data_IF_473665574700
#
_entry.id   IF_473665574700
#
_cell.length_a   1.000
_cell.length_b   1.000
_cell.length_c   1.000
_cell.angle_alpha   90.00
_cell.angle_beta   90.00
_cell.angle_gamma   90.00
#
_symmetry.space_group_name_H-M   'P 1'
#
loop_
_entity.id
_entity.type
_entity.pdbx_description
1 polymer ?
#
# COMPACT_ATOMS: atom_id res chain seq x y z
N UNK A 1 18.14 1.48 74.54
CA UNK A 1 17.00 2.51 75.12
C UNK A 1 15.95 2.57 73.97
N UNK A 2 14.81 2.04 73.92
CA UNK A 2 13.38 2.47 72.65
C UNK A 2 13.72 2.09 71.63
N UNK A 3 12.69 0.81 71.73
CA UNK A 3 12.42 -0.16 70.86
C UNK A 3 11.41 0.56 69.78
N UNK A 4 10.87 0.61 68.66
CA UNK A 4 10.33 1.28 67.67
C UNK A 4 9.70 0.27 66.70
N UNK A 5 8.64 -0.47 66.38
CA UNK A 5 7.91 -1.44 65.86
C UNK A 5 7.62 -0.28 64.48
N UNK A 6 8.42 -1.08 63.70
CA UNK A 6 7.77 -0.73 62.29
C UNK A 6 6.28 -1.73 61.73
N UNK A 7 5.17 -1.26 61.23
CA UNK A 7 4.18 -1.77 60.59
C UNK A 7 4.00 -2.45 59.78
N UNK A 8 4.23 -3.56 59.40
CA UNK A 8 3.91 -4.50 57.98
C UNK A 8 2.61 -3.90 57.71
N UNK A 9 2.66 -2.95 56.50
CA UNK A 9 1.31 -2.68 55.67
C UNK A 9 1.33 -4.15 54.31
N UNK A 10 0.03 -4.92 54.62
CA UNK A 10 -0.21 -6.24 53.54
C UNK A 10 -0.60 -5.19 53.13
N UNK A 11 0.10 -4.71 51.92
CA UNK A 11 -0.44 -4.61 50.06
C UNK A 11 -1.34 -5.48 49.29
N UNK A 12 -2.63 -6.03 49.66
CA UNK A 12 -3.96 -6.79 49.15
C UNK A 12 -3.71 -6.81 47.81
N UNK A 13 -2.80 -7.06 47.12
CA UNK A 13 -2.79 -7.50 45.41
C UNK A 13 -4.07 -7.74 45.28
N UNK A 14 -4.89 -7.01 45.17
CA UNK A 14 -5.93 -7.35 44.03
C UNK A 14 -5.51 -7.98 43.10
N UNK A 15 -5.30 -9.53 42.54
CA UNK A 15 -5.69 -10.11 41.65
C UNK A 15 -6.97 -10.02 40.59
N UNK A 16 -6.81 -9.25 39.62
CA UNK A 16 -8.63 -9.24 38.81
C UNK A 16 -7.87 -10.23 37.76
N UNK A 17 -8.50 -11.39 38.12
CA UNK A 17 -8.65 -12.52 37.34
C UNK A 17 -8.88 -12.45 36.11
N UNK A 18 -8.29 -12.21 34.60
CA UNK A 18 -9.05 -11.95 34.16
C UNK A 18 -10.12 -12.75 33.78
N UNK A 19 -11.34 -11.90 33.49
CA UNK A 19 -13.07 -12.31 32.95
C UNK A 19 -12.30 -13.19 31.57
N UNK A 20 -12.67 -14.92 31.59
CA UNK A 20 -12.69 -15.45 30.77
C UNK A 20 -14.10 -15.06 30.19
N UNK A 21 -13.79 -14.21 28.83
CA UNK A 21 -15.10 -14.00 27.86
C UNK A 21 -15.53 -15.21 27.17
N UNK A 22 -16.30 -15.48 27.88
CA UNK A 22 -16.71 -16.88 26.84
C UNK A 22 -17.88 -16.36 26.30
N UNK A 23 -17.08 -16.59 24.58
CA UNK A 23 -17.92 -16.46 23.93
C UNK A 23 -19.29 -17.17 24.00
N UNK A 24 -20.32 -16.98 23.44
CA UNK A 24 -21.45 -17.47 23.28
C UNK A 24 -21.46 -18.66 22.71
N UNK A 25 -22.09 -19.77 22.59
CA UNK A 25 -22.07 -21.06 21.79
C UNK A 25 -23.52 -20.79 21.40
N UNK A 26 -24.09 -21.51 20.42
CA UNK A 26 -24.80 -22.17 19.94
C UNK A 26 -25.90 -23.10 21.24
N UNK A 27 -25.10 -23.64 21.80
CA UNK A 27 -25.77 -24.87 22.45
C UNK A 27 -26.14 -23.94 23.90
N UNK A 28 -25.69 -23.15 24.27
CA UNK A 28 -26.17 -22.20 25.46
C UNK A 28 -27.79 -21.74 25.30
N UNK A 29 -28.07 -21.94 24.33
CA UNK A 29 -29.55 -21.22 23.71
C UNK A 29 -30.81 -22.19 23.83
N UNK A 30 -31.16 -22.13 24.76
CA UNK A 30 -32.54 -23.35 24.97
C UNK A 30 -33.28 -23.20 23.88
N UNK A 31 -33.46 -24.84 23.05
CA UNK A 31 -34.44 -25.16 22.28
C UNK A 31 -35.71 -24.46 22.01
N UNK A 32 -36.21 -24.06 23.24
CA UNK A 32 -37.55 -23.64 23.15
C UNK A 32 -37.82 -22.11 23.16
N UNK A 33 -36.29 -21.75 23.15
CA UNK A 33 -36.86 -19.78 23.07
C UNK A 33 -37.75 -19.67 21.86
N UNK A 34 -38.12 -18.64 22.01
CA UNK A 34 -39.38 -18.18 20.80
C UNK A 34 -38.32 -16.65 19.83
N UNK A 35 -38.49 -16.77 18.70
CA UNK A 35 -37.68 -16.03 18.20
C UNK A 35 -37.85 -14.61 18.17
N UNK A 36 -38.82 -13.71 18.58
CA UNK A 36 -38.79 -12.61 18.81
C UNK A 36 -37.81 -12.89 20.25
N UNK A 37 -37.80 -13.33 21.26
CA UNK A 37 -36.93 -13.19 22.40
C UNK A 37 -35.44 -13.45 21.65
N UNK A 38 -35.09 -14.25 21.01
CA UNK A 38 -33.65 -14.07 19.87
C UNK A 38 -33.16 -12.80 19.27
N UNK A 39 -34.57 -12.09 19.14
CA UNK A 39 -33.95 -11.04 18.36
C UNK A 39 -33.83 -10.13 19.08
N UNK A 40 -34.87 -10.28 20.23
CA UNK A 40 -34.09 -9.46 21.23
C UNK A 40 -33.03 -8.77 21.90
N UNK A 41 -32.87 -10.70 22.55
CA UNK A 41 -31.46 -10.74 22.53
C UNK A 41 -30.01 -10.37 22.02
N UNK A 42 -30.45 -10.94 20.65
CA UNK A 42 -29.09 -10.32 19.08
C UNK A 42 -29.26 -8.66 19.66
N UNK A 43 -30.18 -7.92 19.62
CA UNK A 43 -30.29 -6.58 19.70
C UNK A 43 -29.53 -6.00 21.33
N UNK A 44 -29.94 -6.81 21.93
CA UNK A 44 -29.38 -6.29 23.62
C UNK A 44 -27.46 -6.59 23.66
N UNK A 45 -26.97 -7.63 22.92
CA UNK A 45 -25.57 -8.12 22.78
C UNK A 45 -25.07 -6.92 21.54
N UNK A 46 -25.88 -6.30 20.50
CA UNK A 46 -25.51 -5.12 19.92
C UNK A 46 -25.30 -4.03 19.99
N UNK A 47 -26.47 -3.47 21.39
CA UNK A 47 -25.87 -2.37 22.15
C UNK A 47 -25.17 -2.42 22.90
N UNK A 48 -24.21 -3.34 23.26
CA UNK A 48 -23.23 -3.44 24.44
C UNK A 48 -21.77 -3.74 23.28
N UNK A 49 -21.99 -3.89 21.90
CA UNK A 49 -21.06 -3.66 21.29
C UNK A 49 -20.58 -5.44 20.84
N UNK A 50 -21.03 -6.39 21.63
CA UNK A 50 -21.12 -7.58 21.41
C UNK A 50 -21.77 -8.80 20.48
N UNK A 51 -21.08 -7.98 19.37
CA UNK A 51 -21.57 -8.12 17.87
C UNK A 51 -21.49 -9.99 17.31
N UNK A 52 -20.48 -10.26 18.40
CA UNK A 52 -20.05 -11.96 17.81
C UNK A 52 -21.66 -12.78 18.45
N UNK A 53 -21.94 -12.20 20.06
CA UNK A 53 -22.77 -12.64 20.06
C UNK A 53 -24.01 -12.54 19.69
N UNK A 54 -24.37 -11.56 18.96
CA UNK A 54 -25.43 -11.19 18.07
C UNK A 54 -25.63 -12.17 17.57
N UNK A 55 -24.89 -12.26 16.59
CA UNK A 55 -24.90 -13.01 15.56
C UNK A 55 -25.10 -14.55 15.98
N UNK A 56 -24.77 -15.08 16.77
CA UNK A 56 -25.03 -16.52 17.37
C UNK A 56 -26.55 -16.42 17.88
N UNK A 57 -27.09 -15.57 18.02
CA UNK A 57 -28.42 -15.60 18.31
C UNK A 57 -29.36 -15.14 17.16
N UNK A 58 -28.76 -14.17 16.11
CA UNK A 58 -29.55 -14.33 14.78
C UNK A 58 -29.47 -15.65 13.66
N UNK A 59 -28.53 -16.60 14.25
CA UNK A 59 -28.42 -17.54 13.51
C UNK A 59 -29.79 -18.81 14.06
N UNK A 60 -29.58 -19.02 15.47
CA UNK A 60 -30.73 -19.59 16.07
C UNK A 60 -31.87 -19.28 15.62
N UNK A 61 -32.52 -17.86 15.50
CA UNK A 61 -33.32 -17.03 14.90
C UNK A 61 -33.62 -17.69 13.68
N UNK A 62 -33.04 -17.68 13.03
CA UNK A 62 -33.21 -18.38 11.80
C UNK A 62 -32.89 -19.37 11.16
N UNK A 63 -32.59 -20.61 11.91
CA UNK A 63 -32.50 -21.74 12.21
C UNK A 63 -34.12 -22.01 12.81
N UNK A 64 -34.82 -21.07 13.37
CA UNK A 64 -36.04 -21.64 13.26
C UNK A 64 -37.52 -20.83 12.59
N UNK A 65 -36.59 -19.82 12.19
CA UNK A 65 -37.69 -19.20 10.99
C UNK A 65 -36.79 -18.55 9.95
N UNK A 66 -36.75 -19.65 8.90
CA UNK A 66 -35.99 -19.33 7.73
C UNK A 66 -36.80 -18.49 6.58
N UNK A 67 -37.77 -18.16 7.43
CA UNK A 67 -38.86 -17.37 5.75
C UNK A 67 -38.93 -16.13 6.47
N UNK A 68 -38.54 -15.85 7.94
CA UNK A 68 -38.36 -14.32 8.31
C UNK A 68 -37.29 -13.60 7.63
N UNK A 69 -37.79 -12.68 6.67
CA UNK A 69 -36.76 -12.03 5.84
C UNK A 69 -36.06 -10.74 6.66
N UNK A 70 -36.51 -10.38 7.73
CA UNK A 70 -35.97 -9.26 8.59
C UNK A 70 -35.05 -9.77 9.59
N UNK A 71 -35.09 -11.47 9.73
CA UNK A 71 -33.87 -11.68 10.50
C UNK A 71 -32.39 -11.67 9.70
N UNK A 72 -32.42 -12.41 8.69
CA UNK A 72 -31.74 -11.96 7.53
C UNK A 72 -30.89 -10.76 7.07
N UNK A 73 -31.97 -9.29 7.54
CA UNK A 73 -31.84 -8.08 7.30
C UNK A 73 -30.58 -7.57 8.01
N UNK A 74 -31.66 -8.16 9.33
CA UNK A 74 -30.43 -7.86 11.15
C UNK A 74 -29.27 -8.14 10.76
N UNK A 75 -29.09 -9.47 10.58
CA UNK A 75 -27.66 -10.24 10.83
C UNK A 75 -26.49 -9.67 9.45
N UNK A 76 -27.37 -9.42 8.53
CA UNK A 76 -26.60 -8.83 7.02
C UNK A 76 -25.91 -7.23 7.55
N UNK A 77 -27.05 -6.63 8.19
CA UNK A 77 -26.27 -5.29 8.76
C UNK A 77 -25.44 -5.14 9.83
N UNK A 78 -25.28 -6.52 11.16
CA UNK A 78 -24.59 -6.86 11.50
C UNK A 78 -23.08 -7.13 10.83
N UNK A 79 -22.93 -7.93 9.93
CA UNK A 79 -21.95 -8.57 8.80
C UNK A 79 -21.64 -6.91 8.38
N UNK A 80 -22.14 -6.38 8.06
CA UNK A 80 -21.60 -4.88 7.54
C UNK A 80 -20.48 -4.19 8.58
N UNK A 81 -21.66 -4.25 9.61
CA UNK A 81 -20.66 -2.98 10.69
C UNK A 81 -19.46 -4.36 11.02
N UNK A 82 -18.78 -5.09 11.07
CA UNK A 82 -17.64 -6.24 10.79
C UNK A 82 -16.67 -6.45 9.89
N UNK A 83 -17.20 -5.75 8.63
CA UNK A 83 -16.77 -5.85 7.75
C UNK A 83 -17.05 -6.70 6.52
N UNK A 84 -17.87 -7.59 6.78
CA UNK A 84 -17.54 -9.11 6.38
C UNK A 84 -18.78 -9.07 5.03
N UNK A 85 -18.32 -8.43 4.13
CA UNK A 85 -19.23 -7.74 3.14
C UNK A 85 -19.78 -9.02 1.93
N UNK A 86 -19.56 -9.98 2.29
CA UNK A 86 -19.80 -11.06 1.47
C UNK A 86 -21.15 -11.71 1.69
N UNK A 87 -20.53 -11.88 3.79
CA UNK A 87 -21.56 -12.45 4.37
C UNK A 87 -22.90 -11.54 4.44
N UNK A 88 -23.20 -10.78 4.37
CA UNK A 88 -23.87 -9.29 4.47
C UNK A 88 -24.53 -9.33 3.16
N UNK A 89 -23.95 -10.01 1.72
CA UNK A 89 -24.44 -9.85 0.10
C UNK A 89 -25.30 -10.86 0.07
N UNK A 90 -24.89 -12.26 0.59
CA UNK A 90 -25.43 -13.10 0.76
C UNK A 90 -26.58 -13.09 1.85
N UNK A 91 -26.41 -12.38 2.38
CA UNK A 91 -28.46 -12.01 3.57
C UNK A 91 -29.30 -11.13 2.82
N UNK A 92 -28.61 -10.16 2.36
CA UNK A 92 -29.15 -9.57 1.61
C UNK A 92 -30.27 -9.68 0.02
N UNK A 93 -29.33 -10.69 -0.28
CA UNK A 93 -29.52 -11.36 -1.40
C UNK A 93 -31.03 -12.41 -1.07
N UNK A 94 -30.64 -12.87 -0.13
CA UNK A 94 -31.90 -13.66 0.47
C UNK A 94 -32.86 -13.04 1.14
N UNK A 95 -32.77 -11.91 1.46
CA UNK A 95 -33.45 -11.46 1.58
C UNK A 95 -34.83 -10.68 0.71
N UNK A 96 -34.20 -10.02 -0.50
CA UNK A 96 -34.72 -10.11 -1.61
C UNK A 96 -35.24 -11.51 -1.89
N UNK A 97 -34.76 -12.81 -2.09
CA UNK A 97 -35.46 -13.74 -2.60
C UNK A 97 -36.70 -14.26 -1.66
N UNK A 98 -37.22 -13.53 -0.59
CA UNK A 98 -37.91 -13.73 0.48
C UNK A 98 -39.28 -12.73 0.21
N UNK A 99 -38.81 -11.51 -0.19
CA UNK A 99 -39.53 -10.32 -0.21
C UNK A 99 -38.94 -9.46 -0.97
N UNK A 100 -38.93 -9.45 -2.44
CA UNK A 100 -38.41 -9.22 -3.30
C UNK A 100 -37.94 -7.77 -3.49
N UNK A 101 -39.30 -6.61 -2.93
CA UNK A 101 -39.21 -5.15 -3.32
C UNK A 101 -39.34 -4.80 -1.71
N UNK A 102 -38.66 -5.84 -1.08
CA UNK A 102 -37.73 -4.73 0.36
C UNK A 102 -36.93 -4.21 0.19
N UNK A 103 -37.05 -2.44 -0.10
CA UNK A 103 -36.14 -1.70 -0.02
C UNK A 103 -34.91 -1.55 0.61
N UNK A 104 -35.13 -1.28 1.99
CA UNK A 104 -33.93 -1.65 2.85
C UNK A 104 -32.23 -2.63 2.34
N UNK A 105 -32.88 -4.04 1.72
CA UNK A 105 -32.29 -4.92 0.95
C UNK A 105 -31.66 -3.89 0.19
N UNK A 106 -32.55 -3.79 -1.07
CA UNK A 106 -31.88 -2.57 -2.10
C UNK A 106 -30.84 -1.84 -1.98
N UNK A 107 -31.22 -0.82 -1.29
CA UNK A 107 -30.31 0.26 -0.47
C UNK A 107 -29.47 -0.24 -0.67
N UNK A 108 -28.83 -1.12 0.57
CA UNK A 108 -27.56 -1.56 0.83
C UNK A 108 -26.86 -2.52 -0.24
N UNK A 109 -27.82 -3.31 -1.00
CA UNK A 109 -26.54 -4.13 -1.93
C UNK A 109 -26.38 -2.72 -3.08
N UNK A 110 -27.05 -1.85 -3.64
CA UNK A 110 -26.82 -0.61 -4.57
C UNK A 110 -25.60 0.01 -3.68
N UNK A 111 -25.66 0.21 -2.63
CA UNK A 111 -24.08 0.47 -1.91
C UNK A 111 -23.17 0.18 -1.49
N UNK A 112 -23.41 -1.27 -1.62
CA UNK A 112 -22.20 -2.39 -1.83
C UNK A 112 -21.60 -2.16 -3.32
N UNK A 113 -22.59 -2.09 -4.24
CA UNK A 113 -22.41 -2.42 -5.83
C UNK A 113 -21.40 -1.30 -6.24
N UNK A 114 -22.07 0.10 -5.87
CA UNK A 114 -21.69 1.56 -5.97
C UNK A 114 -20.25 1.20 -5.50
N UNK A 115 -19.33 0.85 -4.62
CA UNK A 115 -18.21 1.22 -3.60
C UNK A 115 -17.03 -0.25 -4.43
N UNK A 116 -17.85 -0.90 -5.37
CA UNK A 116 -16.86 -1.99 -5.98
C UNK A 116 -17.17 -1.00 -7.75
N UNK A 117 -17.55 -0.16 -7.76
CA UNK A 117 -17.59 0.54 -9.45
C UNK A 117 -18.25 -0.89 -10.45
N UNK A 118 -19.52 -1.46 -9.19
CA UNK A 118 -20.17 -2.14 -10.26
C UNK A 118 -21.73 -1.29 -10.55
N UNK A 119 -21.45 -0.04 -11.49
CA UNK A 119 -22.45 0.93 -11.95
C UNK A 119 -23.63 0.52 -12.13
N UNK A 120 -23.49 -0.59 -12.96
CA UNK A 120 -25.11 -0.91 -13.73
C UNK A 120 -25.75 -1.56 -12.31
N UNK A 121 -25.25 -2.70 -11.58
CA UNK A 121 -26.26 -3.48 -10.87
C UNK A 121 -26.49 -2.32 -9.43
N UNK A 122 -25.67 -1.35 -9.10
CA UNK A 122 -25.86 -0.42 -8.68
C UNK A 122 -27.14 0.28 -8.88
N UNK A 123 -26.98 0.83 -10.29
CA UNK A 123 -28.51 1.38 -10.61
C UNK A 123 -29.23 0.76 -10.47
N UNK A 124 -29.21 -0.95 -10.94
CA UNK A 124 -30.87 -1.47 -10.47
C UNK A 124 -31.42 -1.93 -9.38
N UNK A 125 -30.57 -1.95 -8.00
CA UNK A 125 -30.67 -1.75 -6.73
C UNK A 125 -31.49 -0.51 -6.42
N UNK A 126 -30.75 0.33 -6.84
CA UNK A 126 -31.31 2.26 -6.28
C UNK A 126 -32.99 2.25 -7.07
N UNK A 127 -33.01 1.82 -8.21
CA UNK A 127 -33.98 2.01 -8.86
C UNK A 127 -35.29 1.28 -7.90
N UNK A 128 -34.93 -0.11 -8.10
CA UNK A 128 -36.24 -1.03 -7.51
C UNK A 128 -36.32 -0.38 -6.14
N UNK A 129 -35.35 0.46 -4.94
CA UNK A 129 -35.31 1.29 -3.79
C UNK A 129 -35.87 2.60 -4.28
N UNK A 130 -36.17 3.05 -5.49
CA UNK A 130 -36.36 4.36 -5.85
C UNK A 130 -35.97 5.78 -5.41
N UNK A 131 -34.91 5.21 -5.03
CA UNK A 131 -33.40 6.40 -4.60
C UNK A 131 -33.18 7.33 -5.15
N UNK A 132 -33.54 8.46 -5.59
CA UNK A 132 -33.29 9.34 -6.68
C UNK A 132 -31.97 9.88 -6.80
N UNK A 133 -31.68 10.21 -5.83
CA UNK A 133 -30.43 11.07 -4.44
C UNK A 133 -29.04 10.14 -5.04
N UNK A 134 -29.78 9.00 -4.48
CA UNK A 134 -28.51 7.69 -4.74
C UNK A 134 -28.02 7.73 -6.28
N UNK A 135 -29.27 7.62 -7.51
CA UNK A 135 -29.04 7.33 -8.78
C UNK A 135 -28.37 9.08 -8.83
N UNK A 136 -28.62 9.57 -9.22
CA UNK A 136 -28.12 11.01 -9.50
C UNK A 136 -26.53 10.95 -8.71
N UNK A 137 -26.18 10.96 -7.74
CA UNK A 137 -24.76 10.87 -7.28
C UNK A 137 -23.74 9.46 -8.04
N UNK A 138 -24.73 7.93 -8.13
CA UNK A 138 -24.49 7.36 -8.57
C UNK A 138 -23.65 7.45 -10.19
N UNK A 139 -24.60 8.46 -11.00
CA UNK A 139 -24.59 8.61 -12.83
C UNK A 139 -23.37 9.57 -12.36
N UNK A 140 -23.09 10.75 -11.80
CA UNK A 140 -21.99 11.26 -11.49
C UNK A 140 -20.81 10.59 -11.11
N UNK A 141 -20.30 9.78 -10.31
CA UNK A 141 -19.30 8.88 -10.16
C UNK A 141 -18.87 8.29 -11.44
N UNK A 142 -19.84 7.33 -12.35
CA UNK A 142 -19.77 7.06 -13.17
C UNK A 142 -19.64 7.31 -14.38
N UNK A 143 -19.79 8.79 -14.74
CA UNK A 143 -19.78 10.07 -15.35
C UNK A 143 -18.09 10.55 -15.20
N UNK A 144 -17.60 10.25 -14.13
CA UNK A 144 -16.30 10.82 -13.59
C UNK A 144 -15.43 9.56 -13.81
N UNK A 145 -15.70 8.54 -13.68
CA UNK A 145 -14.54 7.10 -13.90
C UNK A 145 -14.62 7.30 -15.48
N UNK A 146 -15.88 7.42 -16.50
CA UNK A 146 -15.79 7.21 -17.51
C UNK A 146 -14.62 8.29 -17.95
N UNK A 147 -14.99 9.72 -17.95
CA UNK A 147 -14.09 10.61 -18.10
C UNK A 147 -12.55 10.45 -17.72
N UNK A 148 -12.14 9.86 -16.73
CA UNK A 148 -10.78 9.52 -16.25
C UNK A 148 -10.50 8.80 -17.31
N UNK A 149 -10.99 7.93 -17.62
CA UNK A 149 -11.18 6.75 -19.07
C UNK A 149 -10.32 7.51 -20.11
N UNK A 150 -11.06 8.45 -20.55
CA UNK A 150 -10.94 9.04 -22.01
C UNK A 150 -9.67 9.94 -21.31
N UNK A 151 -9.65 10.91 -20.43
CA UNK A 151 -8.41 11.25 -20.06
C UNK A 151 -6.96 10.78 -20.16
N UNK A 152 -7.59 9.21 -19.83
CA UNK A 152 -5.75 8.88 -19.73
C UNK A 152 -5.59 8.72 -21.56
N UNK A 153 -6.80 8.03 -22.04
CA UNK A 153 -6.33 7.63 -23.50
C UNK A 153 -5.73 8.77 -24.03
N UNK A 154 -6.39 9.95 -23.88
CA UNK A 154 -5.74 11.41 -24.61
C UNK A 154 -4.88 11.51 -23.86
N UNK A 155 -3.69 10.91 -23.17
CA UNK A 155 -2.53 11.17 -22.43
C UNK A 155 -2.64 12.52 -21.36
N UNK A 156 -3.92 12.83 -20.97
CA UNK A 156 -4.25 14.58 -19.85
C UNK A 156 -4.32 13.90 -18.18
N UNK A 157 -2.84 13.21 -17.98
CA UNK A 157 -2.98 12.50 -16.84
C UNK A 157 -3.61 13.79 -15.25
N UNK A 158 -4.02 14.91 -15.80
CA UNK A 158 -3.97 15.48 -14.05
C UNK A 158 -5.50 15.48 -14.47
N UNK A 159 -5.94 15.61 -15.54
CA UNK A 159 -7.89 15.68 -15.80
C UNK A 159 -7.89 14.22 -15.21
N UNK A 160 -7.27 12.92 -15.86
CA UNK A 160 -7.15 11.76 -15.51
C UNK A 160 -7.81 11.47 -13.96
N UNK A 161 -6.62 11.96 -13.49
CA UNK A 161 -6.74 12.04 -11.99
C UNK A 161 -7.76 12.81 -10.91
N UNK A 162 -7.70 14.08 -11.59
CA UNK A 162 -9.17 14.43 -10.74
C UNK A 162 -10.13 13.55 -11.29
N UNK A 163 -10.71 13.40 -12.16
CA UNK A 163 -11.78 12.44 -12.24
C UNK A 163 -11.79 11.19 -11.75
N UNK A 164 -10.65 10.46 -11.62
CA UNK A 164 -10.41 9.47 -10.77
C UNK A 164 -11.02 9.66 -9.32
N UNK A 165 -10.41 10.87 -8.80
CA UNK A 165 -10.34 11.21 -7.08
C UNK A 165 -11.49 11.73 -7.22
N UNK A 166 -12.90 12.35 -8.25
CA UNK A 166 -14.23 12.59 -8.32
C UNK A 166 -15.06 10.96 -8.02
N UNK A 167 -14.42 10.04 -8.89
CA UNK A 167 -15.09 8.73 -9.57
C UNK A 167 -14.80 7.53 -8.01
N UNK A 168 -14.05 7.39 -7.24
CA UNK A 168 -13.39 6.99 -6.11
C UNK A 168 -14.02 7.21 -5.00
N UNK A 169 -14.67 8.85 -5.01
CA UNK A 169 -15.28 9.21 -3.25
C UNK A 169 -16.65 8.54 -3.48
N UNK A 170 -17.08 7.72 -4.36
CA UNK A 170 -18.51 6.76 -4.69
C UNK A 170 -17.77 5.04 -4.09
N UNK A 171 -16.76 4.94 -5.59
CA UNK A 171 -16.33 3.71 -5.39
C UNK A 171 -15.17 3.60 -4.90
N UNK A 172 -15.19 3.41 -3.90
CA UNK A 172 -13.70 3.35 -3.14
C UNK A 172 -13.12 1.80 -2.60
N UNK A 173 -14.19 1.09 -3.24
CA UNK A 173 -13.28 -0.42 -3.32
C UNK A 173 -12.74 -0.48 -4.81
N UNK A 174 -13.41 0.21 -5.62
CA UNK A 174 -13.09 0.25 -6.88
C UNK A 174 -11.46 -0.20 -7.39
N UNK A 175 -10.98 -1.50 -7.80
CA UNK A 175 -9.67 -1.76 -7.78
C UNK A 175 -9.49 -0.83 -9.44
N UNK A 176 -9.59 -1.45 -10.08
CA UNK A 176 -9.56 -0.50 -11.23
C UNK A 176 -9.43 1.47 -11.69
N UNK A 177 -10.33 1.70 -10.99
CA UNK A 177 -10.11 3.23 -10.75
C UNK A 177 -8.88 3.45 -10.26
N UNK A 178 -8.26 2.61 -8.57
CA UNK A 178 -7.23 2.91 -8.52
C UNK A 178 -5.92 2.93 -9.20
N UNK A 179 -6.30 1.52 -9.91
CA UNK A 179 -4.81 0.81 -11.08
C UNK A 179 -4.79 2.41 -12.12
N UNK A 180 -6.39 2.96 -12.54
CA UNK A 180 -6.18 4.06 -13.72
C UNK A 180 -5.40 4.78 -12.97
N UNK A 181 -5.81 5.86 -11.64
CA UNK A 181 -5.35 6.89 -11.32
C UNK A 181 -3.74 6.37 -10.96
N UNK A 182 -3.28 5.85 -10.53
CA UNK A 182 -1.92 4.78 -9.77
C UNK A 182 -1.03 5.07 -11.16
N UNK A 183 -1.74 4.97 -12.74
CA UNK A 183 -0.75 4.74 -14.02
C UNK A 183 -1.19 6.45 -13.94
N UNK A 184 -1.83 7.06 -14.20
CA UNK A 184 -2.00 8.38 -14.12
C UNK A 184 -1.19 9.37 -13.79
N UNK A 185 -0.76 8.81 -12.25
CA UNK A 185 0.01 9.64 -11.52
C UNK A 185 1.30 9.31 -11.81
N UNK A 186 1.78 8.37 -12.34
CA UNK A 186 2.80 7.56 -12.75
C UNK A 186 3.58 8.57 -13.88
N UNK A 187 2.53 8.45 -14.87
CA UNK A 187 2.92 8.65 -16.36
C UNK A 187 2.89 10.60 -16.15
N UNK A 188 2.45 11.03 -15.02
CA UNK A 188 2.34 12.61 -14.46
C UNK A 188 4.02 12.57 -13.85
N UNK A 189 4.51 11.67 -13.16
CA UNK A 189 5.28 11.96 -12.79
C UNK A 189 5.16 12.16 -11.04
N UNK A 190 4.30 12.17 -10.79
CA UNK A 190 3.55 11.70 -9.17
C UNK A 190 4.14 10.36 -8.42
N UNK A 191 4.80 10.26 -8.24
CA UNK A 191 5.57 8.52 -8.14
C UNK A 191 4.96 8.50 -6.72
N UNK A 192 5.01 9.04 -5.61
CA UNK A 192 4.37 9.41 -4.11
C UNK A 192 2.78 8.59 -3.82
N UNK A 193 1.84 10.05 -5.13
CA UNK A 193 0.38 9.23 -5.15
C UNK A 193 0.11 8.00 -5.80
N UNK A 194 0.90 7.52 -6.62
CA UNK A 194 1.29 6.18 -7.53
C UNK A 194 1.40 4.99 -6.74
N UNK A 195 2.45 5.33 -6.02
CA UNK A 195 2.42 4.18 -4.50
C UNK A 195 1.73 4.38 -3.60
N UNK A 196 1.17 4.61 -3.11
CA UNK A 196 -0.47 5.25 -2.39
C UNK A 196 -1.42 4.50 -2.96
N UNK A 197 -1.88 4.83 -4.26
CA UNK A 197 -2.77 3.58 -5.01
C UNK A 197 -2.43 2.35 -4.69
N UNK A 198 -1.25 1.86 -5.36
CA UNK A 198 -0.64 0.47 -5.58
C UNK A 198 -0.53 -0.15 -4.03
N UNK A 199 -0.65 1.09 -2.28
CA UNK A 199 -0.52 0.47 -1.40
C UNK A 199 -1.95 -0.35 -1.15
N UNK A 200 -3.10 1.09 -1.45
CA UNK A 200 -3.91 0.28 -1.15
C UNK A 200 -4.83 -0.78 -1.50
N UNK A 201 -4.57 -0.97 -2.85
CA UNK A 201 -4.72 -2.18 -3.87
C UNK A 201 -3.94 -3.61 -2.92
N UNK A 202 -2.81 -3.11 -2.44
CA UNK A 202 -2.69 -4.87 -1.48
C UNK A 202 -3.49 -4.28 -0.08
N UNK A 203 -3.93 -3.35 0.58
CA UNK A 203 -5.03 -3.98 1.37
C UNK A 203 -6.22 -4.68 1.15
N UNK A 204 -6.70 -4.64 -0.19
CA UNK A 204 -7.46 -4.84 -0.55
C UNK A 204 -7.30 -6.81 -0.93
N UNK A 205 -5.92 -6.53 -1.86
CA UNK A 205 -5.54 -7.90 -2.02
C UNK A 205 -4.24 -8.08 -1.61
N UNK A 206 -4.08 -8.32 -0.81
CA UNK A 206 -2.65 -8.43 -0.31
C UNK A 206 -1.53 -9.44 -0.30
N UNK A 207 -2.30 -10.85 -1.02
CA UNK A 207 -1.55 -11.81 -2.32
C UNK A 207 -1.30 -11.56 -3.46
N UNK A 208 -1.45 -9.97 -3.99
CA UNK A 208 -1.17 -10.04 -5.53
C UNK A 208 0.35 -9.27 -5.47
N UNK A 209 1.20 -9.82 -6.20
CA UNK A 209 2.23 -9.35 -6.19
C UNK A 209 2.76 -8.68 -6.89
N UNK A 210 2.20 -8.25 -8.06
CA UNK A 210 2.74 -7.12 -9.21
C UNK A 210 2.25 -5.64 -8.16
N UNK A 211 2.12 -5.29 -7.69
CA UNK A 211 2.17 -3.56 -7.01
C UNK A 211 3.61 -3.95 -6.16
N UNK A 212 3.38 -4.65 -5.32
CA UNK A 212 5.15 -4.69 -4.87
C UNK A 212 6.61 -4.73 -5.61
N UNK A 213 6.34 -5.57 -6.39
CA UNK A 213 7.51 -5.26 -7.84
C UNK A 213 7.24 -3.94 -8.04
N UNK A 214 6.37 -3.23 -8.31
CA UNK A 214 6.33 -2.00 -8.96
C UNK A 214 6.83 -0.92 -7.87
N UNK A 215 6.47 -1.12 -7.08
CA UNK A 215 6.46 0.11 -5.30
C UNK A 215 7.81 -0.42 -5.15
N UNK A 216 8.38 -1.30 -5.06
CA UNK A 216 9.58 -2.02 -5.01
C UNK A 216 10.94 -1.07 -6.27
N UNK A 217 10.52 -1.10 -7.56
CA UNK A 217 11.30 -0.94 -8.58
C UNK A 217 11.29 0.50 -8.41
N UNK A 218 10.08 1.21 -8.14
CA UNK A 218 9.71 2.63 -7.85
C UNK A 218 10.99 3.55 -6.50
N UNK A 219 10.49 2.87 -5.65
CA UNK A 219 11.44 3.40 -4.89
C UNK A 219 12.75 3.44 -4.65
N UNK A 220 13.32 2.13 -5.14
CA UNK A 220 14.64 1.36 -4.93
C UNK A 220 15.59 2.47 -6.41
N UNK A 221 15.09 1.99 -7.40
CA UNK A 221 15.58 3.15 -8.46
C UNK A 221 15.44 4.20 -8.65
N UNK A 222 13.86 4.57 -9.17
CA UNK A 222 13.79 5.79 -9.26
C UNK A 222 13.89 7.31 -8.11
N UNK A 223 13.57 6.82 -7.19
CA UNK A 223 13.35 7.71 -5.44
C UNK A 223 14.70 7.16 -5.30
N UNK A 224 15.22 6.77 -4.94
CA UNK A 224 16.97 5.82 -4.14
C UNK A 224 16.62 5.23 -2.57
N UNK A 225 15.14 5.29 -2.55
CA UNK A 225 14.68 4.93 -1.48
C UNK A 225 15.05 3.39 -0.92
N UNK A 226 16.34 3.05 -0.80
CA UNK A 226 16.86 1.59 -1.09
C UNK A 226 16.51 0.73 -0.01
N UNK A 227 16.22 1.20 0.96
CA UNK A 227 15.76 0.14 2.19
C UNK A 227 13.82 0.30 2.30
N UNK A 228 13.19 1.11 1.76
CA UNK A 228 11.68 0.83 1.67
C UNK A 228 11.49 0.21 0.40
N UNK A 229 12.29 0.58 -0.95
CA UNK A 229 12.12 -0.66 -1.98
C UNK A 229 12.66 -1.92 -1.58
N UNK A 230 13.39 -2.42 -0.71
CA UNK A 230 14.12 -4.02 -0.24
C UNK A 230 12.76 -4.18 0.74
N UNK A 231 12.27 -3.66 1.40
CA UNK A 231 11.71 -3.54 2.16
C UNK A 231 9.59 -3.94 1.57
N UNK A 232 9.60 -3.83 0.58
CA UNK A 232 8.56 -3.66 -0.64
C UNK A 232 8.51 -5.11 -1.12
N UNK A 233 9.75 -5.31 -1.40
CA UNK A 233 9.95 -6.84 -2.06
C UNK A 233 10.26 -7.95 -1.29
N UNK A 234 10.28 -7.52 -0.43
CA UNK A 234 9.94 -8.44 0.78
C UNK A 234 8.62 -8.81 1.30
N UNK A 235 8.07 -7.90 1.45
CA UNK A 235 6.67 -8.12 1.64
C UNK A 235 5.90 -8.97 0.38
N UNK A 236 6.39 -9.15 -0.78
CA UNK A 236 6.08 -10.10 -1.84
C UNK A 236 6.37 -11.47 -1.83
N UNK A 237 7.41 -11.85 -1.34
CA UNK A 237 7.90 -13.11 -0.73
C UNK A 237 7.60 -13.34 0.47
N UNK A 238 7.11 -13.07 1.33
CA UNK A 238 5.96 -12.97 2.21
C UNK A 238 5.02 -13.81 2.25
N UNK A 239 4.12 -12.99 0.66
CA UNK A 239 2.38 -13.24 0.27
C UNK A 239 2.63 -14.18 -0.85
N UNK A 240 4.06 -14.21 -1.92
CA UNK A 240 4.26 -15.70 -3.21
C UNK A 240 5.87 -15.80 -2.66
N UNK A 241 6.42 -16.63 -1.44
CA UNK A 241 7.53 -17.41 -1.62
C UNK A 241 8.58 -17.77 -2.71
N UNK A 242 7.13 -18.11 -3.90
CA UNK A 242 7.65 -18.94 -5.06
C UNK A 242 7.58 -17.53 -5.93
N UNK A 243 7.39 -16.59 -5.82
CA UNK A 243 7.37 -15.17 -7.02
C UNK A 243 8.81 -15.45 -7.56
N UNK A 244 9.07 -15.65 -8.95
CA UNK A 244 10.36 -15.73 -9.85
C UNK A 244 10.85 -14.16 -9.41
N UNK A 245 9.74 -13.13 -9.98
CA UNK A 245 10.06 -11.94 -10.36
C UNK A 245 10.74 -11.14 -8.84
N UNK A 246 9.70 -11.61 -8.17
CA UNK A 246 10.06 -11.06 -6.27
C UNK A 246 11.64 -11.15 -6.21
N UNK A 247 11.70 -12.59 -6.36
CA UNK A 247 13.49 -12.98 -6.19
C UNK A 247 14.65 -12.27 -7.13
N UNK A 248 14.04 -12.58 -8.39
CA UNK A 248 14.72 -11.98 -9.25
C UNK A 248 15.54 -10.36 -8.88
N UNK A 249 14.02 -9.53 -8.30
CA UNK A 249 14.34 -8.65 -8.21
C UNK A 249 15.06 -7.92 -6.89
N UNK A 250 14.83 -8.93 -6.03
CA UNK A 250 15.36 -8.63 -4.55
C UNK A 250 16.79 -9.29 -4.59
N UNK A 251 16.97 -9.84 -5.61
CA UNK A 251 18.31 -10.25 -5.82
C UNK A 251 19.71 -9.18 -6.08
N UNK A 252 18.84 -8.98 -7.86
CA UNK A 252 19.46 -7.25 -7.85
C UNK A 252 19.55 -6.41 -6.84
N UNK A 253 18.47 -6.45 -6.35
CA UNK A 253 18.43 -4.96 -5.15
C UNK A 253 19.48 -4.79 -4.08
N UNK A 254 19.56 -6.58 -3.78
CA UNK A 254 20.24 -6.89 -2.60
C UNK A 254 22.59 -6.14 -3.30
N UNK A 255 22.16 -7.33 -4.19
CA UNK A 255 23.64 -6.82 -4.85
C UNK A 255 24.06 -5.61 -4.90
N UNK A 256 23.41 -4.40 -5.60
CA UNK A 256 23.21 -2.95 -5.80
C UNK A 256 23.67 -2.32 -4.44
N UNK A 257 22.67 -2.84 -3.25
CA UNK A 257 23.16 -2.57 -1.62
C UNK A 257 24.26 -2.76 -1.04
N UNK A 258 24.66 -3.66 -1.64
CA UNK A 258 25.97 -4.42 -1.11
C UNK A 258 27.23 -3.29 -1.50
N UNK A 259 26.82 -2.96 -2.88
CA UNK A 259 28.07 -2.63 -3.36
C UNK A 259 27.83 -0.69 -3.18
N UNK A 260 27.21 -0.40 -2.63
CA UNK A 260 27.23 0.70 -2.41
C UNK A 260 27.33 0.86 -0.79
N UNK A 261 26.69 0.19 -0.11
CA UNK A 261 27.53 -0.04 0.74
C UNK A 261 29.45 -0.05 1.11
N UNK A 262 29.76 -0.91 0.38
CA UNK A 262 31.06 -1.02 0.11
C UNK A 262 31.96 0.34 -0.53
N UNK A 263 31.22 0.87 -1.47
CA UNK A 263 31.76 2.51 -2.07
C UNK A 263 31.40 3.25 -0.94
N UNK A 264 30.54 3.52 0.01
CA UNK A 264 30.26 4.17 1.49
C UNK A 264 31.86 4.58 2.36
N UNK A 265 32.01 2.73 2.86
CA UNK A 265 32.71 2.27 3.37
C UNK A 265 33.90 3.26 2.92
N UNK A 266 34.43 2.85 1.79
CA UNK A 266 35.53 3.13 1.20
C UNK A 266 35.83 4.79 1.24
N UNK A 267 34.39 5.71 0.93
CA UNK A 267 34.36 7.08 0.77
C UNK A 267 34.73 7.69 2.06
N UNK A 268 34.43 6.98 2.88
CA UNK A 268 34.45 6.92 4.86
C UNK A 268 36.29 6.81 5.31
N UNK A 269 36.85 6.26 4.95
CA UNK A 269 38.27 5.56 5.23
C UNK A 269 39.25 6.45 4.15
N UNK A 270 38.65 7.39 3.36
CA UNK A 270 39.22 8.25 2.37
C UNK A 270 40.11 7.16 0.87
N UNK A 271 39.19 5.88 0.76
CA UNK A 271 39.85 5.08 -0.13
C UNK A 271 39.34 5.47 -1.49
N UNK A 272 39.41 6.91 -1.88
CA UNK A 272 38.44 6.85 -3.13
C UNK A 272 38.97 6.53 -4.60
N UNK A 273 39.92 5.88 -4.87
CA UNK A 273 40.17 5.23 -5.96
C UNK A 273 39.83 3.64 -5.63
N UNK A 274 39.38 3.07 -4.71
CA UNK A 274 38.31 2.16 -4.35
C UNK A 274 37.18 2.80 -4.31
N UNK A 275 36.59 3.52 -4.38
CA UNK A 275 35.25 3.78 -4.28
C UNK A 275 35.01 4.16 -5.98
N UNK A 276 36.04 4.91 -7.08
CA UNK A 276 36.12 4.94 -8.23
C UNK A 276 35.80 3.67 -8.91
N UNK A 277 36.79 2.68 -8.59
CA UNK A 277 36.50 1.27 -9.57
C UNK A 277 35.16 0.63 -9.42
N UNK A 278 34.82 0.70 -8.17
CA UNK A 278 33.91 0.02 -8.12
C UNK A 278 32.10 0.66 -8.74
N UNK A 279 32.36 2.06 -8.98
CA UNK A 279 31.03 3.00 -9.25
C UNK A 279 30.97 3.27 -10.62
N UNK A 280 32.77 3.24 -11.40
CA UNK A 280 32.56 3.64 -13.20
C UNK A 280 33.77 2.10 -13.46
N UNK A 281 33.28 2.11 -14.81
CA UNK A 281 33.65 0.92 -15.68
C UNK A 281 35.45 1.24 -15.68
N UNK A 282 35.98 0.31 -15.33
CA UNK A 282 37.27 0.27 -15.06
C UNK A 282 37.81 -1.00 -15.42
N UNK A 283 39.02 -1.38 -16.23
CA UNK A 283 39.43 -3.19 -16.83
C UNK A 283 38.40 -3.70 -17.54
N UNK A 284 37.95 -5.00 -17.21
CA UNK A 284 36.73 -5.91 -17.17
C UNK A 284 35.47 -5.71 -16.51
N UNK A 285 35.51 -4.92 -15.48
CA UNK A 285 34.65 -4.06 -14.68
C UNK A 285 33.61 -3.05 -15.35
N UNK A 286 32.21 -3.42 -15.26
CA UNK A 286 31.57 -2.96 -16.26
C UNK A 286 30.62 -1.54 -14.76
N UNK A 287 31.14 -1.65 -13.95
CA UNK A 287 30.71 -0.44 -12.41
C UNK A 287 29.23 -0.16 -12.23
N UNK A 288 29.23 0.18 -11.15
CA UNK A 288 28.14 -0.06 -10.35
C UNK A 288 26.61 0.60 -11.23
N UNK A 289 27.64 2.24 -11.91
CA UNK A 289 26.52 3.23 -12.50
C UNK A 289 26.28 2.38 -13.63
N UNK A 290 26.51 1.86 -14.60
CA UNK A 290 26.15 0.94 -15.54
C UNK A 290 25.43 -0.51 -15.30
N UNK A 291 25.49 -1.27 -14.22
CA UNK A 291 25.07 -2.01 -13.83
C UNK A 291 23.25 -1.81 -13.57
N UNK A 292 23.41 -0.63 -12.70
CA UNK A 292 22.20 0.03 -12.80
C UNK A 292 21.42 0.50 -13.78
N UNK A 293 21.86 1.48 -14.78
CA UNK A 293 21.45 1.89 -15.71
C UNK A 293 20.41 1.32 -16.84
N UNK A 294 21.29 -0.20 -17.06
CA UNK A 294 20.76 -1.06 -17.50
C UNK A 294 19.69 -2.23 -16.84
N UNK A 295 20.10 -1.94 -15.37
CA UNK A 295 19.05 -2.90 -15.02
C UNK A 295 17.67 -1.65 -14.74
N UNK A 296 18.00 -0.20 -14.72
CA UNK A 296 16.56 0.89 -14.74
C UNK A 296 15.86 0.38 -15.86
N UNK A 297 17.18 0.46 -17.02
CA UNK A 297 16.39 0.64 -18.83
C UNK A 297 15.20 -0.63 -19.08
N UNK A 298 15.97 -1.94 -18.25
CA UNK A 298 15.14 -3.32 -18.31
C UNK A 298 13.83 -3.23 -17.34
N UNK A 299 13.95 -2.38 -16.41
CA UNK A 299 12.43 -2.22 -15.79
C UNK A 299 11.70 -1.69 -16.30
N UNK A 300 12.03 -0.41 -17.02
CA UNK A 300 11.46 0.18 -17.95
C UNK A 300 10.32 -0.26 -19.00
N UNK A 301 11.48 -0.82 -19.41
CA UNK A 301 10.83 -1.95 -20.78
C UNK A 301 9.86 -2.98 -20.70
N UNK A 302 10.17 -3.45 -19.49
CA UNK A 302 9.29 -4.45 -18.74
C UNK A 302 8.19 -3.63 -17.99
N UNK A 303 7.69 -2.15 -18.16
CA UNK A 303 7.07 -1.31 -17.91
C UNK A 303 6.80 -1.49 -16.00
N UNK A 304 7.50 -2.10 -15.66
CA UNK A 304 7.90 -2.00 -13.99
C UNK A 304 8.02 -0.26 -13.29
N UNK A 305 9.17 0.43 -14.11
CA UNK A 305 9.21 1.52 -13.81
C UNK A 305 8.60 2.59 -14.93
N UNK A 306 7.72 3.19 -14.49
CA UNK A 306 6.96 4.67 -14.96
C UNK A 306 8.58 5.55 -16.40
N UNK A 307 8.03 5.54 -17.35
CA UNK A 307 9.29 6.53 -18.35
C UNK A 307 9.09 7.77 -17.63
N UNK A 308 8.56 8.79 -16.78
CA UNK A 308 8.55 9.90 -16.31
C UNK A 308 9.35 9.77 -15.17
N UNK A 309 9.50 8.60 -14.47
CA UNK A 309 10.19 8.20 -13.03
C UNK A 309 11.73 8.56 -12.95
N UNK A 310 12.13 9.57 -11.94
CA UNK A 310 13.50 10.12 -12.24
C UNK A 310 14.51 8.54 -11.97
N UNK A 311 15.41 9.20 -12.09
CA UNK A 311 16.70 8.07 -11.71
C UNK A 311 17.71 8.53 -10.31
N UNK A 312 17.17 9.12 -9.34
CA UNK A 312 17.69 9.43 -8.04
C UNK A 312 18.87 8.71 -7.73
N UNK A 313 18.53 7.19 -8.06
CA UNK A 313 19.71 6.42 -7.45
C UNK A 313 20.93 6.82 -8.43
N UNK A 314 20.37 6.45 -9.74
CA UNK A 314 21.62 6.59 -10.53
C UNK A 314 22.39 8.01 -10.34
N UNK A 315 21.64 9.37 -10.23
CA UNK A 315 22.06 10.74 -9.60
C UNK A 315 23.38 10.31 -8.63
N UNK A 316 22.54 10.21 -7.98
CA UNK A 316 23.23 9.66 -6.07
C UNK A 316 24.73 9.30 -6.82
N UNK A 317 24.52 8.04 -7.17
CA UNK A 317 25.76 7.28 -7.58
C UNK A 317 26.85 7.82 -8.40
N UNK A 318 26.51 9.18 -9.36
CA UNK A 318 27.12 9.56 -10.23
C UNK A 318 27.84 10.78 -9.16
N UNK A 319 27.53 11.18 -8.81
CA UNK A 319 27.77 12.63 -7.91
C UNK A 319 28.60 11.58 -6.74
N UNK A 320 28.25 10.88 -6.04
CA UNK A 320 29.51 9.93 -5.20
C UNK A 320 31.17 9.72 -6.12
N UNK A 321 30.92 9.17 -7.65
CA UNK A 321 32.17 9.48 -8.58
C UNK A 321 32.52 10.43 -8.01
N UNK A 322 31.45 11.15 -8.88
CA UNK A 322 32.51 12.86 -8.99
C UNK A 322 33.09 13.09 -8.08
N UNK A 323 32.49 13.24 -6.65
CA UNK A 323 33.29 13.50 -5.37
C UNK A 323 34.53 12.69 -4.86
N UNK A 324 34.31 11.54 -5.50
CA UNK A 324 35.61 10.51 -5.26
C UNK A 324 36.75 10.76 -6.41
N UNK A 325 36.29 10.94 -7.40
CA UNK A 325 37.87 11.72 -8.26
C UNK A 325 37.85 12.91 -8.23
N UNK A 326 37.21 13.78 -7.47
CA UNK A 326 38.07 15.04 -7.19
C UNK A 326 38.90 15.24 -6.25
N UNK A 327 38.39 14.25 -5.12
CA UNK A 327 39.45 13.70 -3.91
C UNK A 327 40.97 13.31 -4.08
N UNK A 328 40.83 12.50 -5.12
CA UNK A 328 41.92 11.84 -5.97
C UNK A 328 42.64 12.60 -6.87
N UNK A 329 42.19 13.89 -7.08
CA UNK A 329 42.65 14.65 -7.93
C UNK A 329 43.43 16.09 -7.22
N UNK A 330 42.94 16.08 -6.17
CA UNK A 330 43.75 16.73 -5.18
C UNK A 330 44.79 16.56 -4.54
N UNK A 331 44.86 15.31 -4.03
CA UNK A 331 46.23 14.51 -3.65
C UNK A 331 47.39 14.81 -3.87
N UNK A 332 48.04 14.98 -5.30
CA UNK A 332 49.23 14.72 -6.17
C UNK A 332 49.53 16.58 -6.29
N UNK A 333 48.62 17.54 -5.99
CA UNK A 333 49.08 19.01 -5.34
C UNK A 333 49.36 19.59 -3.98
N UNK A 334 48.70 18.24 -2.63
CA UNK A 334 49.36 18.80 -1.42
C UNK A 334 50.67 18.07 -1.55
N UNK A 335 50.93 17.12 -1.80
CA UNK A 335 52.14 16.38 -1.51
C UNK A 335 53.32 17.61 -2.30
N UNK A 336 52.83 18.17 -3.54
CA UNK A 336 54.04 19.30 -3.76
C UNK A 336 53.67 20.74 -3.35
N UNK A 337 53.13 21.14 -2.69
CA UNK A 337 52.60 22.27 -2.18
C UNK A 337 53.11 22.18 -0.39
N UNK A 338 54.15 21.32 0.04
CA UNK A 338 54.91 21.20 1.21
C UNK A 338 56.19 21.82 0.87
N UNK A 339 56.63 21.99 -0.59
CA UNK A 339 57.56 21.82 -1.44
C UNK A 339 58.02 23.63 -2.33
N UNK A 340 56.32 24.02 -2.29
CA UNK A 340 56.68 25.48 -3.47
C UNK A 340 55.45 26.12 -2.85
N UNK A 341 55.73 27.14 -1.92
CA UNK A 341 54.89 28.21 -2.31
C UNK A 341 54.82 29.44 -2.61
N UNK A 342 53.37 29.52 -3.02
CA UNK A 342 53.19 30.74 -3.83
C UNK A 342 53.39 30.58 -5.48
N UNK A 343 51.81 29.66 -6.24
CA UNK A 343 51.27 30.65 -7.48
C UNK A 343 50.20 30.16 -7.75
N UNK A 344 48.83 30.38 -7.09
CA UNK A 344 47.77 29.48 -7.40
C UNK A 344 46.33 30.60 -7.44
N UNK A 345 45.95 31.00 -8.94
CA UNK A 345 44.63 31.43 -8.74
C UNK A 345 44.13 31.01 -10.42
N UNK A 346 44.61 30.29 -11.21
CA UNK A 346 44.23 29.91 -12.71
C UNK A 346 43.98 28.67 -12.41
N UNK A 347 44.50 27.52 -12.48
CA UNK A 347 44.08 26.67 -12.95
C UNK A 347 42.89 25.61 -12.40
N UNK A 348 42.02 26.23 -11.42
CA UNK A 348 40.54 25.26 -11.07
C UNK A 348 39.69 25.12 -11.73
N UNK A 349 39.34 26.33 -13.08
CA UNK A 349 38.05 26.31 -13.77
C UNK A 349 38.13 25.26 -14.95
N UNK A 350 39.74 25.37 -15.79
CA UNK A 350 39.72 24.27 -16.50
C UNK A 350 39.48 22.13 -16.63
N UNK A 351 39.88 22.14 -15.12
CA UNK A 351 40.39 20.81 -15.18
C UNK A 351 38.71 19.77 -15.10
N UNK A 352 37.94 20.89 -14.12
CA UNK A 352 36.32 20.45 -13.83
C UNK A 352 35.55 20.14 -15.11
N UNK A 353 35.64 20.95 -16.35
CA UNK A 353 35.05 20.42 -17.37
C UNK A 353 35.48 18.79 -18.01
N UNK A 354 36.57 18.78 -18.04
CA UNK A 354 36.94 17.45 -18.66
C UNK A 354 36.82 16.30 -18.36
N UNK A 355 36.83 16.16 -16.75
CA UNK A 355 35.59 14.95 -15.90
C UNK A 355 34.83 14.69 -16.05
N UNK A 356 33.54 16.28 -16.89
CA UNK A 356 32.50 15.57 -16.75
C UNK A 356 31.94 14.59 -17.77
N UNK A 357 32.98 15.24 -18.96
CA UNK A 357 33.02 14.29 -20.25
C UNK A 357 33.01 13.00 -20.50
N UNK A 358 33.43 12.66 -19.54
CA UNK A 358 33.84 10.86 -19.55
C UNK A 358 33.01 9.90 -18.60
N UNK A 359 32.10 10.42 -17.83
CA UNK A 359 31.06 10.22 -17.08
C UNK A 359 29.51 10.18 -17.69
N UNK A 360 29.49 11.10 -18.46
CA UNK A 360 28.32 10.90 -19.62
C UNK A 360 28.64 9.82 -20.76
#
# INVERSE_FOLDING_TARGET
MLVRLSTLALAASILSAPSLVTCLSPSDIPADTPVSRLLASAQTHLSKGETGDALVYYDAAIARDPTNYLTFFKRATTYLSLGRTSQATDDFQKVLSLQPGFEGAHVQLGKLKARFGDWDLAKEHYQQAKKTEELASLEEAKGAATLAEAAANSENWEECIKQADDAILTANRALSLRELRARCAFERGAMERGIGDLQHILQMKPGDTAPHVKISAIQFYALGELQDGMASIRKCLHSDPDSKQCKRLLKAEKLVDKVIQKVTKALEKSQHMTAVRQLVPSGDGEGLIREVKDQVQLLREEGTIPKAAGNVLIARLVEMACQAYYEVSLRPTLSLISTVSLTFTTVKQQKGQGILRRVF
#
